data_IF_045733424893
#
_entry.id   IF_045733424893
#
_cell.length_a   1.000
_cell.length_b   1.000
_cell.length_c   1.000
_cell.angle_alpha   90.00
_cell.angle_beta   90.00
_cell.angle_gamma   90.00
#
_symmetry.space_group_name_H-M   'P 1'
#
loop_
_entity.id
_entity.type
_entity.pdbx_description
1 polymer ?
#
# COMPACT_ATOMS: atom_id res chain seq x y z
N UNK A 1 11.19 12.65 5.31
CA UNK A 1 11.80 11.81 4.52
C UNK A 1 11.10 10.72 4.94
N UNK A 2 10.33 9.80 4.44
CA UNK A 2 10.39 8.76 4.88
C UNK A 2 11.12 7.80 4.83
N UNK A 3 12.20 7.25 5.50
CA UNK A 3 13.26 6.36 5.03
C UNK A 3 12.80 4.68 5.16
N UNK A 4 12.11 4.39 3.74
CA UNK A 4 12.23 3.07 3.02
C UNK A 4 13.23 2.15 3.37
N UNK A 5 14.57 2.58 3.92
CA UNK A 5 15.32 1.87 4.33
C UNK A 5 15.52 0.31 5.36
N UNK A 6 14.34 0.74 6.18
CA UNK A 6 13.94 -0.16 7.22
C UNK A 6 13.20 -1.25 6.87
N UNK A 7 12.14 -1.09 5.32
CA UNK A 7 11.70 -1.94 4.37
C UNK A 7 12.39 -2.35 3.27
N UNK A 8 14.11 -2.46 3.71
CA UNK A 8 14.88 -3.02 2.17
C UNK A 8 14.78 -4.33 2.65
N UNK A 9 14.37 -5.03 0.78
CA UNK A 9 14.19 -6.78 1.22
C UNK A 9 12.72 -6.93 1.54
N UNK A 10 11.98 -6.31 1.57
CA UNK A 10 10.44 -6.55 2.04
C UNK A 10 9.64 -6.60 0.49
N UNK A 11 8.77 -7.28 0.72
CA UNK A 11 7.24 -6.54 -0.94
C UNK A 11 6.48 -5.60 -0.09
N UNK A 12 6.49 -4.60 -0.74
CA UNK A 12 5.11 -3.84 -0.46
C UNK A 12 3.82 -3.75 -1.55
N UNK A 13 2.65 -3.54 -1.08
CA UNK A 13 1.38 -3.45 -1.52
C UNK A 13 1.41 -2.31 -1.37
N UNK A 14 0.81 -1.56 -2.52
CA UNK A 14 0.89 -0.39 -3.31
C UNK A 14 -0.43 -0.46 -3.73
N UNK A 15 -1.33 0.40 -3.21
CA UNK A 15 -2.74 1.00 -4.04
C UNK A 15 -2.65 2.45 -3.71
N UNK A 16 -2.58 3.10 -5.08
CA UNK A 16 -2.89 4.52 -5.22
C UNK A 16 -4.43 4.71 -5.30
N UNK A 17 -4.53 6.25 -5.27
CA UNK A 17 -5.43 6.86 -4.85
C UNK A 17 -5.77 8.36 -4.69
N UNK A 18 -7.00 8.85 -5.28
CA UNK A 18 -6.70 10.36 -4.73
C UNK A 18 -7.21 11.25 -3.76
N UNK A 19 -6.79 12.47 -3.51
CA UNK A 19 -6.92 13.31 -2.37
C UNK A 19 -8.27 13.33 -1.51
N UNK A 20 -9.38 13.29 -2.81
CA UNK A 20 -10.85 13.37 -1.88
C UNK A 20 -11.48 12.47 -1.20
N UNK A 21 -10.73 11.28 -2.00
CA UNK A 21 -11.10 9.60 -1.18
C UNK A 21 -10.27 9.44 0.61
N UNK A 22 -9.79 10.50 0.45
CA UNK A 22 -9.09 10.65 2.24
C UNK A 22 -9.83 10.01 3.32
N UNK A 23 -10.55 10.57 3.51
CA UNK A 23 -10.98 10.98 4.46
C UNK A 23 -12.31 8.99 4.77
N UNK A 24 -12.25 8.55 3.19
CA UNK A 24 -12.89 7.25 3.49
C UNK A 24 -11.65 6.22 3.04
N UNK A 25 -10.86 6.34 3.20
CA UNK A 25 -9.23 5.72 3.47
C UNK A 25 -9.29 5.35 4.90
N UNK A 26 -9.07 6.49 5.33
CA UNK A 26 -8.00 6.63 6.90
C UNK A 26 -8.63 5.53 7.84
N UNK A 27 -9.65 5.24 7.85
CA UNK A 27 -10.51 4.54 8.94
C UNK A 27 -10.12 2.74 8.47
N UNK A 28 -9.98 2.79 6.96
CA UNK A 28 -9.42 1.62 6.55
C UNK A 28 -8.08 1.18 7.19
N UNK A 29 -7.53 1.97 6.96
CA UNK A 29 -6.33 1.86 7.24
C UNK A 29 -6.13 1.15 8.85
N UNK A 30 -6.62 1.60 9.70
CA UNK A 30 -6.86 0.75 11.24
C UNK A 30 -7.55 -0.20 11.36
N UNK A 31 -8.73 -0.15 10.53
CA UNK A 31 -9.02 -2.00 10.16
C UNK A 31 -8.13 -3.05 9.20
N UNK A 32 -7.01 -2.27 8.46
CA UNK A 32 -6.12 -3.36 8.21
C UNK A 32 -5.06 -3.52 9.01
N UNK A 33 -4.35 -2.41 9.79
CA UNK A 33 -3.66 -3.19 10.89
C UNK A 33 -3.97 -4.20 11.94
N UNK A 34 -5.58 -4.32 12.03
CA UNK A 34 -6.60 -5.75 12.98
C UNK A 34 -6.49 -6.59 12.08
N UNK A 35 -7.09 -6.80 10.99
CA UNK A 35 -6.91 -8.08 10.62
C UNK A 35 -5.40 -8.37 9.56
N UNK A 36 -4.49 -7.64 9.49
CA UNK A 36 -2.84 -7.95 8.87
C UNK A 36 -2.02 -7.42 10.06
N UNK A 37 -2.36 -7.95 10.89
CA UNK A 37 -1.11 -7.46 12.14
C UNK A 37 0.40 -7.58 11.74
N UNK A 38 0.79 -8.42 10.70
CA UNK A 38 1.69 -8.54 10.75
C UNK A 38 2.43 -7.87 9.19
N UNK A 39 1.21 -7.15 8.80
CA UNK A 39 1.77 -6.52 7.46
C UNK A 39 1.72 -4.80 8.47
N UNK A 40 2.90 -3.98 7.78
CA UNK A 40 2.85 -2.83 8.30
C UNK A 40 2.58 -2.05 7.36
N UNK A 41 1.68 -1.14 7.78
CA UNK A 41 0.55 -0.43 7.10
C UNK A 41 1.28 1.71 7.17
N UNK A 42 1.11 1.94 5.97
CA UNK A 42 1.81 3.45 5.90
C UNK A 42 1.43 3.99 4.81
N UNK A 43 0.60 5.28 4.59
CA UNK A 43 0.21 6.14 3.52
C UNK A 43 1.33 7.48 3.27
N UNK A 44 1.59 7.09 2.06
CA UNK A 44 2.64 8.42 1.74
C UNK A 44 2.17 8.83 0.63
N UNK A 45 2.91 10.57 0.04
CA UNK A 45 2.61 10.91 -0.84
C UNK A 45 2.86 10.17 -2.19
N UNK A 46 2.00 10.29 -3.08
CA UNK A 46 2.85 9.62 -4.75
C UNK A 46 3.62 11.37 -5.59
N UNK A 47 4.19 9.66 -5.92
CA UNK A 47 5.09 10.45 -7.19
C UNK A 47 4.27 10.22 -8.30
N UNK A 48 3.43 9.53 -8.81
CA UNK A 48 2.82 9.04 -10.05
C UNK A 48 1.47 9.89 -9.93
N UNK A 49 1.72 10.89 -11.40
CA UNK A 49 1.22 12.12 -11.13
C UNK A 49 -1.02 11.58 -11.21
N UNK A 50 -1.52 10.40 -11.86
CA UNK A 50 -2.37 10.05 -11.38
C UNK A 50 -3.23 9.93 -9.69
N UNK A 51 -2.09 9.45 -8.96
CA UNK A 51 -2.44 9.54 -7.72
C UNK A 51 -1.85 10.76 -6.74
N UNK A 52 -3.19 10.89 -5.71
CA UNK A 52 -2.13 12.13 -4.53
C UNK A 52 -1.64 11.26 -3.68
N UNK A 53 -1.85 9.83 -3.02
CA UNK A 53 -1.41 9.27 -2.50
C UNK A 53 -1.28 7.74 -2.80
N UNK A 54 -0.40 7.06 -1.83
CA UNK A 54 -0.23 5.19 -1.60
C UNK A 54 -0.68 4.88 -0.44
N UNK A 55 -1.64 4.05 -0.49
CA UNK A 55 -1.15 3.11 0.50
C UNK A 55 -0.29 2.55 0.44
N UNK A 56 -0.01 1.91 1.44
CA UNK A 56 1.14 1.03 1.25
C UNK A 56 1.29 0.32 2.35
N UNK A 57 1.30 -1.04 2.21
CA UNK A 57 1.35 -2.31 3.16
C UNK A 57 3.03 -3.23 3.06
N UNK A 58 3.69 -3.28 3.82
CA UNK A 58 5.09 -4.10 4.02
C UNK A 58 5.20 -5.48 4.53
N UNK A 59 5.10 -6.63 3.66
CA UNK A 59 5.65 -7.79 4.38
C UNK A 59 6.84 -8.79 3.73
N UNK A 60 7.41 -9.37 4.44
CA UNK A 60 8.52 -9.80 4.12
C UNK A 60 8.60 -11.22 2.99
N UNK A 61 7.44 -11.41 2.41
CA UNK A 61 7.38 -12.90 1.53
C UNK A 61 6.18 -11.96 0.38
N UNK A 62 6.50 -12.05 -0.95
CA UNK A 62 6.15 -11.65 -2.34
C UNK A 62 4.98 -12.51 -2.24
N UNK A 63 4.15 -13.76 -2.20
CA UNK A 63 3.31 -14.48 -2.55
C UNK A 63 1.81 -13.93 -1.58
N UNK A 64 2.81 -13.75 -0.02
CA UNK A 64 2.00 -13.32 1.34
C UNK A 64 1.48 -11.51 0.52
N UNK A 65 2.40 -11.02 -0.29
CA UNK A 65 2.02 -9.76 -0.32
C UNK A 65 0.94 -9.51 -1.65
N UNK A 66 1.06 -10.65 -2.07
CA UNK A 66 -0.35 -10.44 -3.40
C UNK A 66 -1.64 -11.10 -3.05
N UNK A 67 -1.46 -11.82 -2.03
CA UNK A 67 -2.56 -12.42 -1.52
C UNK A 67 -3.42 -11.63 -0.33
N UNK A 68 -2.70 -10.57 0.34
CA UNK A 68 -3.22 -9.37 1.11
C UNK A 68 -3.31 -8.62 0.36
N UNK A 69 -2.71 -8.11 -0.93
CA UNK A 69 -3.26 -7.05 -1.60
C UNK A 69 -4.86 -7.06 -2.48
N UNK A 70 -4.87 -8.62 -2.57
CA UNK A 70 -5.90 -8.72 -3.41
C UNK A 70 -6.94 -9.09 -2.20
N UNK A 71 -6.97 -9.64 -1.29
CA UNK A 71 -7.80 -8.96 -0.28
C UNK A 71 -8.43 -8.04 0.15
N UNK A 72 -7.22 -7.10 0.15
CA UNK A 72 -7.73 -5.62 0.57
C UNK A 72 -8.23 -4.94 -0.31
N UNK A 73 -8.23 -4.97 -1.68
CA UNK A 73 -8.79 -4.63 -2.56
C UNK A 73 -10.40 -5.09 -2.81
N UNK A 74 -10.61 -6.08 -2.44
CA UNK A 74 -11.60 -6.61 -2.39
C UNK A 74 -12.85 -6.62 -1.49
N UNK A 75 -12.34 -6.88 -0.19
CA UNK A 75 -12.79 -6.53 1.23
C UNK A 75 -13.36 -5.70 1.48
N UNK A 76 -11.63 -4.31 1.82
CA UNK A 76 -12.06 -3.11 2.43
C UNK A 76 -11.88 -2.30 1.20
N UNK A 77 -11.71 -2.03 0.13
CA UNK A 77 -11.74 -0.95 -0.68
C UNK A 77 -12.98 -0.25 -0.93
N UNK A 78 -13.93 0.54 -1.04
CA UNK A 78 -15.17 1.29 -1.35
C UNK A 78 -14.90 0.50 -2.79
N UNK A 79 -15.67 -0.12 -3.54
CA UNK A 79 -15.81 -0.89 -4.75
C UNK A 79 -16.15 0.27 -5.65
N UNK A 80 -16.90 1.68 -5.70
CA UNK A 80 -17.14 2.77 -6.73
C UNK A 80 -15.82 3.15 -6.77
N UNK A 81 -14.64 3.25 -5.84
CA UNK A 81 -12.99 3.43 -6.49
C UNK A 81 -12.42 2.55 -7.25
N UNK A 82 -12.81 1.54 -8.01
CA UNK A 82 -11.78 0.67 -8.74
C UNK A 82 -10.90 0.65 -8.71
N UNK A 83 -10.12 0.62 -7.17
CA UNK A 83 -8.70 0.56 -6.95
C UNK A 83 -7.98 -0.57 -8.00
N UNK A 84 -6.93 -0.53 -7.94
CA UNK A 84 -6.14 -1.46 -8.68
C UNK A 84 -4.76 -1.22 -7.80
N UNK A 85 -4.10 -2.37 -7.35
CA UNK A 85 -3.24 -2.86 -6.32
C UNK A 85 -2.25 -3.06 -7.66
N UNK A 86 -0.58 -3.01 -6.69
CA UNK A 86 0.19 -3.86 -7.40
C UNK A 86 1.64 -4.39 -6.17
N UNK A 87 2.36 -5.25 -6.37
CA UNK A 87 3.24 -5.49 -5.48
C UNK A 87 4.76 -5.02 -6.09
N UNK A 88 5.85 -4.73 -5.28
CA UNK A 88 7.31 -4.73 -5.45
C UNK A 88 8.09 -4.66 -4.43
N UNK A 89 9.35 -5.29 -4.75
CA UNK A 89 10.33 -5.37 -3.84
C UNK A 89 11.08 -4.13 -3.66
N UNK A 90 11.16 -3.94 -2.04
CA UNK A 90 11.66 -2.63 -2.36
C UNK A 90 13.36 -2.52 -1.62
N UNK A 91 13.99 -1.84 -2.61
CA UNK A 91 15.44 -1.54 -2.58
C UNK A 91 16.08 -2.48 -3.70
N UNK A 92 15.50 -3.22 -4.45
CA UNK A 92 16.06 -3.96 -5.73
C UNK A 92 15.70 -2.95 -6.79
N UNK A 93 15.36 -1.88 -7.14
CA UNK A 93 15.39 -1.13 -7.70
C UNK A 93 15.98 0.44 -7.25
N UNK A 94 17.52 0.63 -8.06
CA UNK A 94 18.11 1.85 -7.56
C UNK A 94 16.97 2.85 -7.89
N UNK A 95 16.23 3.56 -7.26
CA UNK A 95 15.81 4.68 -8.01
C UNK A 95 16.45 5.64 -8.16
N UNK A 96 17.43 5.38 -9.33
CA UNK A 96 17.66 7.26 -9.69
C UNK A 96 16.27 8.10 -9.81
N UNK A 97 15.72 8.73 -8.95
CA UNK A 97 14.92 9.66 -8.41
C UNK A 97 16.32 11.13 -8.16
#
# INVERSE_FOLDING_TARGET
MNDLGKYKGKWAIMIGFKGEHLAEIEPIIEALQEDYPDTEWNCMNSKFPQYDFILCGFTGDRDKAHQVGMAVVRKHMPQHLNLLYWIKEVGVVKYNV
#
